data_IF_015720109411
#
_entry.id   IF_015720109411
#
_cell.length_a   1.000
_cell.length_b   1.000
_cell.length_c   1.000
_cell.angle_alpha   90.00
_cell.angle_beta   90.00
_cell.angle_gamma   90.00
#
_symmetry.space_group_name_H-M   'P 1'
#
loop_
_entity.id
_entity.type
_entity.pdbx_description
1 polymer ?
#
# COMPACT_ATOMS: atom_id res chain seq x y z
N UNK A 1 -2.35 -15.37 8.67
CA UNK A 1 -1.66 -14.15 7.98
C UNK A 1 0.19 -14.29 8.03
N UNK A 2 0.61 -14.53 7.02
CA UNK A 2 2.33 -14.88 7.10
C UNK A 2 3.01 -13.57 7.97
N UNK A 3 4.46 -14.05 8.60
CA UNK A 3 5.15 -13.05 9.86
C UNK A 3 5.04 -12.14 9.21
N UNK A 4 5.50 -11.78 7.72
CA UNK A 4 6.10 -10.69 6.55
C UNK A 4 4.74 -9.52 6.89
N UNK A 5 3.77 -10.42 6.42
CA UNK A 5 2.19 -9.65 6.87
C UNK A 5 2.27 -8.73 8.14
N UNK A 6 2.21 -9.83 9.35
CA UNK A 6 2.13 -9.31 10.65
C UNK A 6 3.24 -7.81 10.80
N UNK A 7 4.51 -8.24 10.46
CA UNK A 7 5.97 -7.49 10.28
C UNK A 7 5.21 -5.78 9.90
N UNK A 8 4.54 -6.14 8.39
CA UNK A 8 4.50 -5.27 7.40
C UNK A 8 3.04 -4.17 8.84
N UNK A 9 2.02 -4.48 8.62
CA UNK A 9 1.05 -4.07 9.48
C UNK A 9 1.35 -3.60 10.85
N UNK A 10 2.29 -4.07 11.01
CA UNK A 10 2.99 -3.61 12.82
C UNK A 10 3.90 -2.31 12.21
N UNK A 11 4.11 -2.06 11.29
CA UNK A 11 4.91 -0.89 10.52
C UNK A 11 4.02 -0.04 10.29
N UNK A 12 2.91 -0.09 9.85
CA UNK A 12 2.20 0.83 8.71
C UNK A 12 1.10 1.28 10.20
N UNK A 13 0.65 0.65 11.55
CA UNK A 13 -0.10 1.11 12.38
C UNK A 13 0.93 1.77 13.32
N UNK A 14 1.75 1.48 13.16
CA UNK A 14 3.03 2.58 14.16
C UNK A 14 3.30 3.92 13.08
N UNK A 15 3.02 4.06 11.95
CA UNK A 15 2.90 4.87 10.66
C UNK A 15 1.49 5.83 11.15
N UNK A 16 -0.09 5.03 11.10
CA UNK A 16 -0.94 5.57 11.47
C UNK A 16 -1.47 6.24 12.22
N UNK A 17 -0.39 5.93 13.53
CA UNK A 17 -0.77 6.75 14.65
C UNK A 17 0.07 8.04 14.50
N UNK A 18 0.91 8.27 13.61
CA UNK A 18 1.45 9.90 12.94
C UNK A 18 0.89 10.20 11.64
N UNK A 19 0.34 9.45 10.93
CA UNK A 19 -0.57 10.25 9.94
C UNK A 19 -0.88 8.97 8.86
N UNK A 20 -2.52 9.10 8.03
CA UNK A 20 -2.82 8.50 7.51
C UNK A 20 -1.58 8.37 5.90
N UNK A 21 -1.54 9.62 5.61
CA UNK A 21 -0.14 9.61 4.90
C UNK A 21 1.05 8.86 4.93
N UNK A 22 1.57 8.81 6.20
CA UNK A 22 2.54 8.26 6.46
C UNK A 22 2.49 6.11 6.54
N UNK A 23 1.17 6.01 6.45
CA UNK A 23 0.59 4.74 6.59
C UNK A 23 0.48 4.11 5.39
N UNK A 24 -0.01 5.05 4.11
CA UNK A 24 0.08 4.51 2.65
C UNK A 24 1.37 4.32 2.39
N UNK A 25 2.30 5.74 3.09
CA UNK A 25 3.53 5.82 2.01
C UNK A 25 4.71 4.20 2.48
N UNK A 26 4.22 4.03 3.47
CA UNK A 26 4.59 3.11 4.52
C UNK A 26 4.57 1.43 3.25
N UNK A 27 3.27 1.52 3.45
CA UNK A 27 1.99 0.69 2.08
C UNK A 27 3.31 0.51 1.33
N UNK A 28 2.99 1.47 0.49
CA UNK A 28 3.34 1.70 -1.16
C UNK A 28 5.05 1.15 -1.41
N UNK A 29 5.79 1.69 -0.09
CA UNK A 29 7.15 1.30 -0.23
C UNK A 29 7.45 0.32 0.19
N UNK A 30 6.57 -0.89 1.21
CA UNK A 30 7.11 -2.19 1.06
C UNK A 30 6.53 -2.92 -0.30
N UNK A 31 5.44 -2.92 -0.68
CA UNK A 31 4.65 -3.15 -1.98
C UNK A 31 5.75 -2.84 -2.99
N UNK A 32 6.57 -2.29 -3.24
CA UNK A 32 7.12 -1.92 -4.16
C UNK A 32 8.57 -2.45 -3.91
N UNK A 33 9.23 -2.84 -2.82
CA UNK A 33 10.13 -3.56 -2.29
C UNK A 33 9.81 -5.09 -2.63
N UNK A 34 8.39 -5.44 -2.24
CA UNK A 34 8.15 -6.49 -2.62
C UNK A 34 7.81 -7.20 -4.20
N UNK A 35 7.49 -6.29 -5.07
CA UNK A 35 7.38 -6.42 -6.50
C UNK A 35 8.97 -6.48 -7.10
N UNK A 36 9.48 -5.59 -6.36
CA UNK A 36 11.07 -6.47 -6.85
C UNK A 36 11.14 -7.05 -6.86
N UNK A 37 11.20 -7.05 -6.12
CA UNK A 37 11.59 -8.85 -5.03
C UNK A 37 11.55 -10.01 -5.60
N UNK A 38 9.85 -9.94 -5.55
CA UNK A 38 9.17 -11.10 -6.40
C UNK A 38 8.20 -10.64 -7.29
N UNK A 39 8.39 -10.64 -8.06
CA UNK A 39 7.79 -10.03 -9.70
C UNK A 39 6.02 -10.93 -9.72
N UNK A 40 6.28 -12.14 -9.60
CA UNK A 40 5.70 -13.25 -9.72
C UNK A 40 4.33 -13.34 -8.66
N UNK A 41 4.04 -12.17 -8.11
CA UNK A 41 2.77 -11.49 -7.31
C UNK A 41 1.75 -10.52 -8.37
N UNK A 42 2.85 -10.12 -9.06
CA UNK A 42 2.21 -9.19 -10.29
C UNK A 42 1.22 -10.15 -11.10
N UNK A 43 2.16 -11.06 -11.62
CA UNK A 43 1.71 -12.33 -12.74
C UNK A 43 0.36 -13.29 -11.76
N UNK A 44 -0.02 -13.15 -10.81
CA UNK A 44 -1.10 -13.53 -10.14
C UNK A 44 -2.46 -12.57 -10.07
N UNK A 45 -1.89 -11.43 -10.41
CA UNK A 45 -3.58 -10.50 -10.34
C UNK A 45 -3.70 -10.50 -12.10
N UNK A 46 -2.94 -10.84 -12.77
CA UNK A 46 -3.38 -10.87 -14.38
C UNK A 46 -4.15 -9.48 -15.08
N UNK A 47 -3.19 -9.13 -14.13
CA UNK A 47 -3.82 -7.02 -14.65
C UNK A 47 -2.74 -6.97 -16.10
N UNK A 48 -3.34 -6.28 -17.14
CA UNK A 48 -2.77 -5.90 -18.08
C UNK A 48 -1.76 -5.06 -18.10
N UNK A 49 -1.41 -4.09 -16.83
CA UNK A 49 -0.69 -3.16 -16.42
C UNK A 49 0.13 -3.23 -14.90
N UNK A 50 1.22 -3.43 -14.71
CA UNK A 50 2.25 -3.29 -13.49
C UNK A 50 1.22 -2.32 -12.62
N UNK A 51 1.18 -1.19 -12.65
CA UNK A 51 0.32 -0.05 -12.80
C UNK A 51 -0.56 -0.43 -11.51
N UNK A 52 -1.12 -1.33 -12.59
CA UNK A 52 -3.27 -1.76 -12.26
C UNK A 52 -2.53 -2.37 -10.91
N UNK A 53 -2.33 -3.96 -11.44
CA UNK A 53 -1.41 -4.54 -10.04
C UNK A 53 -1.43 -4.09 -8.88
N UNK A 54 -0.16 -3.01 -8.99
CA UNK A 54 0.24 -2.87 -7.47
C UNK A 54 -1.13 -1.88 -6.94
N UNK A 55 -1.68 -1.08 -7.51
CA UNK A 55 -3.09 -0.66 -6.86
C UNK A 55 -3.97 -1.66 -6.41
N UNK A 56 -3.83 -2.84 -6.78
CA UNK A 56 -5.24 -3.69 -6.29
C UNK A 56 -5.03 -4.45 -5.42
N UNK A 57 -3.25 -5.06 -5.38
CA UNK A 57 -2.76 -5.86 -4.23
C UNK A 57 -2.66 -4.61 -3.36
N UNK A 58 -2.12 -3.16 -3.68
CA UNK A 58 -2.53 -2.49 -2.23
C UNK A 58 -3.83 -2.00 -1.45
N UNK A 59 -4.90 -2.07 -2.36
CA UNK A 59 -6.23 -2.38 -2.32
C UNK A 59 -6.18 -3.58 -1.20
N UNK A 60 -6.32 -4.33 -1.72
CA UNK A 60 -6.41 -5.63 -0.98
C UNK A 60 -5.85 -5.69 0.17
N UNK A 61 -4.21 -5.24 0.59
CA UNK A 61 -3.60 -5.33 1.52
C UNK A 61 -3.87 -4.64 2.68
N UNK A 62 -4.71 -3.24 2.07
CA UNK A 62 -5.49 -2.31 2.91
C UNK A 62 -6.38 -2.90 3.78
N UNK A 63 -7.11 -3.50 3.12
CA UNK A 63 -8.48 -4.19 3.53
C UNK A 63 -7.88 -5.43 4.76
N UNK A 64 -7.00 -6.35 4.09
CA UNK A 64 -6.55 -7.16 5.17
C UNK A 64 -5.80 -6.76 6.73
N UNK A 65 -5.22 -5.11 6.37
CA UNK A 65 -4.66 -4.34 7.29
C UNK A 65 -6.00 -3.82 8.56
N UNK A 66 -7.20 -3.26 7.78
CA UNK A 66 -8.28 -3.08 8.38
C UNK A 66 -9.04 -3.60 9.29
N UNK A 67 -9.02 -5.27 8.66
CA UNK A 67 -9.28 -6.06 9.07
C UNK A 67 -8.84 -6.80 10.64
N UNK A 68 -7.21 -6.60 10.35
CA UNK A 68 -6.83 -7.19 11.07
C UNK A 68 -6.41 -5.70 12.45
N UNK A 69 -6.41 -4.47 12.46
CA UNK A 69 -5.72 -3.58 12.63
C UNK A 69 -7.10 -3.48 13.62
N UNK A 70 -8.65 -3.19 12.68
CA UNK A 70 -9.57 -2.65 13.53
C UNK A 70 -10.62 -3.51 13.90
N UNK A 71 -10.33 -5.25 13.51
CA UNK A 71 -11.21 -5.82 13.41
C UNK A 71 -12.53 -5.96 12.74
N UNK A 72 -12.71 -4.90 11.92
CA UNK A 72 -13.53 -4.47 11.25
C UNK A 72 -13.89 -5.50 9.68
N UNK A 73 -15.07 -5.82 9.21
CA UNK A 73 -15.06 -6.55 8.84
C UNK A 73 -14.99 -6.18 6.83
N UNK A 74 -14.87 -7.09 6.16
CA UNK A 74 -14.40 -6.87 4.37
C UNK A 74 -15.26 -5.41 3.90
N UNK A 75 -16.18 -5.61 4.20
CA UNK A 75 -17.66 -4.83 3.81
C UNK A 75 -17.32 -3.20 3.92
N UNK A 76 -16.75 -2.98 5.43
CA UNK A 76 -16.86 -1.89 5.92
C UNK A 76 -14.93 -1.00 5.33
N UNK A 77 -14.55 -2.15 5.43
CA UNK A 77 -12.58 -1.92 5.02
C UNK A 77 -13.01 -1.13 3.11
N UNK A 78 -13.81 -2.24 2.63
CA UNK A 78 -14.11 -1.96 1.23
C UNK A 78 -14.32 -0.31 0.92
N UNK A 79 -15.68 0.06 1.69
CA UNK A 79 -16.56 0.89 1.75
C UNK A 79 -15.24 2.13 2.83
N UNK A 80 -14.59 1.88 2.84
CA UNK A 80 -13.37 2.91 3.57
C UNK A 80 -12.60 3.48 2.31
N UNK A 81 -12.17 2.21 1.31
CA UNK A 81 -11.36 2.37 0.12
C UNK A 81 -12.14 3.15 -0.53
N UNK A 82 -13.47 2.82 -0.78
CA UNK A 82 -14.15 3.86 -1.91
C UNK A 82 -14.52 5.20 -1.24
N UNK A 83 -14.22 5.76 0.01
CA UNK A 83 -13.96 7.40 0.35
C UNK A 83 -13.67 7.64 -0.52
N UNK A 84 -14.41 9.19 -1.06
CA UNK A 84 -13.82 9.86 -1.94
C UNK A 84 -12.23 10.37 -0.88
N UNK A 85 -12.83 11.05 0.24
CA UNK A 85 -10.92 11.20 1.18
C UNK A 85 -10.17 10.73 0.89
N UNK A 86 -10.28 9.14 1.23
CA UNK A 86 -9.74 8.56 1.47
C UNK A 86 -8.52 8.00 -0.59
N UNK A 87 -9.55 8.34 -0.98
CA UNK A 87 -8.65 7.87 -2.54
C UNK A 87 -8.14 9.37 -3.05
N UNK A 88 -8.30 10.26 -2.51
CA UNK A 88 -7.56 11.77 -2.38
C UNK A 88 -6.16 11.52 -1.22
N UNK A 89 -6.55 10.93 -0.28
CA UNK A 89 -4.88 10.86 0.83
C UNK A 89 -4.27 9.84 0.07
N UNK A 90 -4.99 8.35 -0.72
CA UNK A 90 -3.70 7.70 -1.68
C UNK A 90 -3.43 8.33 -2.73
N UNK A 91 -3.93 8.85 -3.27
CA UNK A 91 -3.45 9.74 -4.52
C UNK A 91 -2.54 11.07 -4.12
N UNK A 92 -2.46 11.41 -3.04
CA UNK A 92 -1.55 12.59 -2.11
C UNK A 92 -0.20 11.90 -2.04
N UNK A 93 -0.46 10.49 -1.57
CA UNK A 93 0.53 9.61 -0.77
C UNK A 93 1.58 8.88 -2.30
N UNK A 94 0.93 8.87 -3.03
CA UNK A 94 1.37 7.95 -3.89
C UNK A 94 1.94 8.79 -4.52
N UNK A 95 1.60 10.28 -5.40
CA UNK A 95 2.28 11.25 -6.07
C UNK A 95 3.84 11.35 -4.59
N UNK A 96 3.25 11.79 -3.45
CA UNK A 96 4.75 12.05 -2.82
C UNK A 96 5.95 10.89 -2.55
N UNK A 97 4.87 9.51 -3.08
CA UNK A 97 6.23 8.61 -3.10
C UNK A 97 6.73 8.41 -4.11
N UNK A 98 5.97 8.88 -5.23
CA UNK A 98 6.94 8.43 -6.92
C UNK A 98 7.89 9.85 -6.67
N UNK A 99 7.47 11.16 -6.04
CA UNK A 99 8.15 11.65 -6.22
C UNK A 99 9.91 11.78 -5.48
N UNK A 100 9.46 11.07 -4.49
CA UNK A 100 10.53 10.67 -3.48
C UNK A 100 11.33 9.60 -3.93
N UNK A 101 10.97 8.54 -4.80
CA UNK A 101 11.63 7.31 -5.93
C UNK A 101 12.47 8.58 -7.08
N UNK A 102 11.75 9.07 -7.59
CA UNK A 102 12.10 10.13 -8.56
C UNK A 102 13.27 11.12 -8.09
N UNK A 103 13.61 11.31 -7.19
CA UNK A 103 14.79 12.10 -6.41
C UNK A 103 15.44 11.26 -5.59
N UNK A 104 15.71 10.02 -5.38
CA UNK A 104 16.26 8.77 -5.21
C UNK A 104 17.07 8.34 -5.79
N UNK A 105 16.68 7.83 -7.46
CA UNK A 105 16.79 7.47 -8.94
C UNK A 105 17.56 8.76 -9.38
N UNK A 106 17.88 10.18 -9.09
CA UNK A 106 18.48 10.82 -9.70
C UNK A 106 19.72 11.22 -8.54
N UNK A 107 19.66 10.85 -7.76
CA UNK A 107 21.43 10.22 -7.01
C UNK A 107 21.96 8.91 -7.22
N UNK A 108 21.85 8.54 -8.21
CA UNK A 108 22.34 6.80 -8.50
C UNK A 108 22.91 6.87 -9.75
N UNK A 109 22.98 8.38 -10.50
CA UNK A 109 23.81 8.28 -12.06
C UNK A 109 25.21 9.15 -11.59
#
# INVERSE_FOLDING_TARGET
IPEYTLTMFSKMRGAEATSRSDMLLTLLSNLAEIISDHPDLLDMENADNEAMAATHLAADMLIDYRMWADGMDRDAAQAWLTDPQFITDFGDALDSYRQSLDAQEEKGE
#
